data_IF_316514026717
#
_entry.id   IF_316514026717
#
_cell.length_a   1.000
_cell.length_b   1.000
_cell.length_c   1.000
_cell.angle_alpha   90.00
_cell.angle_beta   90.00
_cell.angle_gamma   90.00
#
_symmetry.space_group_name_H-M   'P 1'
#
loop_
_entity.id
_entity.type
_entity.pdbx_description
1 polymer ?
#
# COMPACT_ATOMS: atom_id res chain seq x y z
N UNK A 1 -14.03 -24.74 -13.98
CA UNK A 1 -13.19 -23.95 -15.04
C UNK A 1 -13.82 -22.25 -15.02
N UNK A 2 -13.34 -21.92 -13.93
CA UNK A 2 -13.30 -20.52 -13.58
C UNK A 2 -12.91 -19.55 -14.61
N UNK A 3 -13.68 -18.34 -15.55
CA UNK A 3 -14.11 -17.67 -16.26
C UNK A 3 -13.71 -15.97 -15.54
N UNK A 4 -12.52 -16.05 -15.11
CA UNK A 4 -12.21 -14.62 -14.60
C UNK A 4 -13.02 -13.50 -15.73
N UNK A 5 -14.20 -12.78 -15.41
CA UNK A 5 -14.62 -11.47 -16.00
C UNK A 5 -13.55 -10.82 -15.35
N UNK A 6 -12.19 -10.30 -15.21
CA UNK A 6 -11.75 -9.60 -15.14
C UNK A 6 -11.44 -8.45 -16.14
N UNK A 7 -11.99 -8.56 -17.16
CA UNK A 7 -11.87 -7.82 -18.33
C UNK A 7 -12.42 -6.41 -17.97
N UNK A 8 -12.20 -5.47 -17.24
CA UNK A 8 -13.07 -4.14 -17.05
C UNK A 8 -11.97 -3.20 -17.34
N UNK A 9 -12.75 -2.32 -18.38
CA UNK A 9 -11.22 -1.12 -18.58
C UNK A 9 -10.88 -0.35 -17.49
N UNK A 10 -11.56 -0.02 -16.55
CA UNK A 10 -11.32 0.01 -14.79
C UNK A 10 -10.00 0.08 -15.13
N UNK A 11 -10.25 -1.57 -14.45
CA UNK A 11 -9.17 -1.97 -14.50
C UNK A 11 -7.28 -1.97 -15.24
N UNK A 12 -7.84 -1.36 -16.34
CA UNK A 12 -6.45 -1.11 -17.38
C UNK A 12 -6.18 -0.16 -16.76
N UNK A 13 -6.87 0.93 -16.60
CA UNK A 13 -6.17 2.42 -16.12
C UNK A 13 -5.82 1.82 -14.43
N UNK A 14 -6.69 1.04 -13.55
CA UNK A 14 -5.63 0.73 -12.30
C UNK A 14 -4.52 -0.04 -12.31
N UNK A 15 -4.20 -0.80 -13.40
CA UNK A 15 -2.96 -1.27 -13.98
C UNK A 15 -2.08 -0.53 -14.07
N UNK A 16 -1.92 0.90 -15.00
CA UNK A 16 -0.94 1.43 -15.24
C UNK A 16 -0.77 2.40 -14.34
N UNK A 17 -1.96 3.20 -12.93
CA UNK A 17 -1.53 3.82 -11.87
C UNK A 17 -0.68 2.88 -10.95
N UNK A 18 -1.14 1.67 -10.94
CA UNK A 18 -0.14 0.63 -10.35
C UNK A 18 1.12 0.56 -10.86
N UNK A 19 1.02 0.59 -12.04
CA UNK A 19 2.22 0.19 -12.12
C UNK A 19 3.58 1.78 -12.40
N UNK A 20 2.86 3.18 -12.23
CA UNK A 20 3.45 3.94 -11.59
C UNK A 20 3.42 4.37 -10.30
N UNK A 21 2.59 3.51 -9.43
CA UNK A 21 2.51 3.85 -8.13
C UNK A 21 3.80 3.04 -7.86
N UNK A 22 4.50 1.63 -8.31
CA UNK A 22 5.27 0.87 -7.92
C UNK A 22 6.85 1.80 -8.94
N UNK A 23 6.55 2.37 -9.35
CA UNK A 23 7.71 3.17 -9.76
C UNK A 23 7.99 4.12 -8.68
N UNK A 24 6.99 4.93 -8.66
CA UNK A 24 7.30 6.13 -7.74
C UNK A 24 8.00 5.48 -6.07
N UNK A 25 6.68 4.25 -5.93
CA UNK A 25 7.64 3.23 -4.58
C UNK A 25 9.22 3.04 -4.94
N UNK A 26 9.72 2.53 -5.80
CA UNK A 26 11.16 2.51 -6.25
C UNK A 26 11.54 3.01 -6.27
N UNK A 27 11.45 4.33 -7.20
CA UNK A 27 12.32 6.01 -6.89
C UNK A 27 12.51 6.24 -5.65
N UNK A 28 11.51 6.48 -4.85
CA UNK A 28 11.30 6.95 -2.99
C UNK A 28 12.19 6.12 -2.45
N UNK A 29 12.01 4.70 -2.61
CA UNK A 29 12.90 3.78 -1.75
C UNK A 29 14.18 3.69 -1.83
N UNK A 30 15.16 4.43 -3.40
CA UNK A 30 16.32 4.57 -3.51
C UNK A 30 16.69 5.56 -4.00
N UNK A 31 16.04 6.98 -3.29
CA UNK A 31 16.33 7.95 -3.18
C UNK A 31 17.21 9.01 -2.63
N UNK A 32 18.47 9.02 -2.69
CA UNK A 32 19.08 9.24 -1.77
C UNK A 32 19.22 10.50 -0.92
N UNK A 33 18.55 10.48 0.62
CA UNK A 33 18.20 11.58 1.96
C UNK A 33 19.24 12.14 2.26
N UNK A 34 19.43 13.61 2.29
CA UNK A 34 20.57 14.20 3.29
C UNK A 34 19.84 14.58 4.75
N UNK A 35 20.06 13.48 6.08
CA UNK A 35 19.91 13.92 6.79
C UNK A 35 20.90 14.71 7.69
N UNK A 36 20.40 16.16 8.36
CA UNK A 36 21.42 16.46 9.12
C UNK A 36 21.74 15.95 9.99
N UNK A 37 23.47 15.55 10.30
CA UNK A 37 24.54 14.82 11.00
C UNK A 37 24.78 13.41 10.75
N UNK A 38 23.77 13.07 9.55
CA UNK A 38 23.83 11.74 9.43
C UNK A 38 24.28 11.48 8.17
N UNK A 39 24.87 10.44 7.80
CA UNK A 39 24.86 9.68 6.12
C UNK A 39 24.36 9.98 5.20
N UNK A 40 24.34 10.17 4.07
CA UNK A 40 23.38 10.21 2.76
C UNK A 40 23.06 8.80 2.86
N UNK A 41 21.77 8.45 2.66
CA UNK A 41 20.95 7.44 2.61
C UNK A 41 20.11 7.32 1.90
N UNK A 42 19.98 6.06 1.08
CA UNK A 42 17.62 5.52 0.94
C UNK A 42 17.56 5.20 1.91
N UNK A 43 16.18 5.43 1.56
CA UNK A 43 14.92 5.02 2.58
C UNK A 43 14.92 3.62 3.07
N UNK A 44 14.83 3.01 1.89
CA UNK A 44 15.24 1.02 1.72
C UNK A 44 16.33 1.14 2.92
N UNK A 45 17.37 1.62 2.34
CA UNK A 45 18.80 1.60 3.61
C UNK A 45 18.35 1.92 4.65
N UNK A 46 17.78 3.12 5.24
CA UNK A 46 17.32 3.19 6.57
C UNK A 46 16.44 2.51 7.24
N UNK A 47 15.54 2.31 6.77
CA UNK A 47 14.90 1.01 6.88
C UNK A 47 15.22 -0.40 7.56
N UNK A 48 16.45 -0.67 6.42
CA UNK A 48 17.05 -2.05 6.65
C UNK A 48 17.64 -1.81 8.04
N UNK A 49 19.04 -0.68 8.15
CA UNK A 49 19.35 -0.55 9.28
C UNK A 49 18.93 -0.29 10.41
N UNK A 50 17.80 0.70 10.45
CA UNK A 50 17.39 0.92 11.53
C UNK A 50 16.62 -0.29 12.24
N UNK A 51 16.43 -1.45 11.76
CA UNK A 51 16.25 -2.76 12.29
C UNK A 51 17.03 -3.83 12.79
N UNK A 52 18.23 -3.15 12.37
CA UNK A 52 19.46 -3.91 12.94
C UNK A 52 19.46 -2.54 14.27
N UNK A 53 19.60 -1.39 14.56
CA UNK A 53 20.01 -0.87 15.38
C UNK A 53 19.06 -0.36 16.45
N UNK A 54 17.66 -0.54 15.80
CA UNK A 54 16.71 -0.06 17.30
C UNK A 54 15.83 -1.57 17.29
N UNK A 55 16.33 -2.33 16.62
CA UNK A 55 15.42 -3.79 16.59
C UNK A 55 14.34 -3.85 15.38
N UNK A 56 13.66 -4.89 15.30
CA UNK A 56 13.03 -5.33 14.00
C UNK A 56 11.56 -5.08 14.55
N UNK A 57 10.84 -3.82 14.01
CA UNK A 57 9.41 -3.78 13.99
C UNK A 57 8.51 -4.46 12.97
N UNK A 58 7.52 -4.55 13.39
CA UNK A 58 6.81 -5.66 13.09
C UNK A 58 6.07 -7.02 12.64
N UNK A 59 7.03 -7.72 12.88
CA UNK A 59 7.35 -8.93 13.17
C UNK A 59 6.10 -9.49 14.27
N UNK A 60 5.19 -10.32 13.67
CA UNK A 60 4.74 -10.98 14.90
C UNK A 60 5.60 -11.92 16.03
N UNK A 61 5.35 -11.03 17.42
CA UNK A 61 6.49 -11.50 17.87
C UNK A 61 6.92 -13.16 17.94
N UNK A 62 7.97 -13.33 17.53
CA UNK A 62 8.34 -14.81 17.91
C UNK A 62 9.15 -14.28 19.09
N UNK A 63 9.69 -15.49 19.61
CA UNK A 63 9.84 -15.34 21.21
C UNK A 63 11.04 -14.34 21.16
N UNK A 64 10.28 -13.78 22.03
CA UNK A 64 11.17 -12.11 22.37
C UNK A 64 12.40 -12.87 23.39
N UNK A 65 12.77 -14.12 23.56
CA UNK A 65 14.05 -14.58 24.10
C UNK A 65 14.93 -14.50 22.73
N UNK A 66 14.65 -14.58 21.81
CA UNK A 66 15.71 -14.70 20.60
C UNK A 66 15.96 -13.02 20.56
N UNK A 67 15.53 -12.25 20.86
CA UNK A 67 15.90 -10.71 20.87
C UNK A 67 16.70 -10.36 22.02
N UNK A 68 16.86 -11.24 22.40
CA UNK A 68 17.58 -10.36 23.77
C UNK A 68 17.24 -9.60 24.68
N UNK A 69 15.51 -9.37 24.78
CA UNK A 69 14.73 -9.02 25.80
C UNK A 69 15.08 -9.91 27.08
N UNK A 70 15.56 -8.71 27.72
CA UNK A 70 15.71 -9.73 29.37
C UNK A 70 14.27 -9.96 30.35
N UNK A 71 13.57 -11.05 29.83
CA UNK A 71 12.25 -11.42 30.60
C UNK A 71 12.50 -11.88 32.04
N UNK A 72 13.61 -11.37 32.66
CA UNK A 72 14.26 -11.35 34.28
C UNK A 72 13.61 -9.96 34.76
N UNK A 73 13.61 -9.61 33.97
CA UNK A 73 13.02 -7.97 34.03
C UNK A 73 11.36 -7.79 34.27
N UNK A 74 10.78 -8.05 33.58
CA UNK A 74 9.03 -8.72 33.64
C UNK A 74 8.99 -9.67 34.96
N UNK A 75 9.85 -10.58 35.18
CA UNK A 75 9.23 -11.27 36.77
C UNK A 75 9.72 -10.47 37.98
N UNK A 76 10.43 -9.34 37.44
CA UNK A 76 11.18 -8.45 39.02
C UNK A 76 9.47 -7.32 39.46
N UNK A 77 9.27 -7.75 40.21
CA UNK A 77 7.52 -7.09 40.84
C UNK A 77 7.84 -5.84 40.69
N UNK A 78 9.18 -5.45 41.62
CA UNK A 78 9.69 -4.21 41.84
C UNK A 78 9.76 -3.07 40.26
N UNK A 79 10.01 -3.50 39.63
CA UNK A 79 10.45 -2.79 38.33
C UNK A 79 9.11 -2.64 37.55
N UNK A 80 8.37 -3.80 37.59
CA UNK A 80 7.24 -3.87 37.10
C UNK A 80 5.95 -3.09 37.74
N UNK A 81 5.91 -2.63 38.90
CA UNK A 81 5.46 -1.87 39.54
C UNK A 81 5.62 -0.83 39.53
N UNK A 82 6.80 -0.22 39.18
CA UNK A 82 7.09 1.28 38.92
C UNK A 82 6.92 1.34 37.76
N UNK A 83 7.05 0.77 36.41
CA UNK A 83 6.23 0.95 35.18
C UNK A 83 4.89 0.90 35.26
N UNK A 84 4.07 0.23 35.62
CA UNK A 84 2.80 0.16 35.98
C UNK A 84 1.93 1.79 37.01
N UNK A 85 3.07 2.13 37.82
CA UNK A 85 3.09 3.62 38.61
C UNK A 85 2.79 4.46 37.55
N UNK A 86 4.05 4.89 36.47
CA UNK A 86 4.42 5.61 35.98
C UNK A 86 3.96 5.47 34.39
N UNK A 87 3.76 4.43 34.01
CA UNK A 87 3.22 4.34 32.22
C UNK A 87 1.71 4.30 32.27
N UNK A 88 0.77 4.53 33.01
CA UNK A 88 -0.96 4.08 33.15
C UNK A 88 -1.18 4.36 31.64
N UNK A 89 -0.55 5.33 30.45
CA UNK A 89 -1.28 5.15 29.37
C UNK A 89 -0.59 4.57 28.39
N UNK A 90 0.76 3.69 28.96
CA UNK A 90 1.01 2.60 27.90
C UNK A 90 0.42 1.05 28.33
N UNK A 91 -1.08 1.13 28.58
CA UNK A 91 -1.77 0.10 28.32
C UNK A 91 -2.49 0.30 26.92
N UNK A 92 -0.73 -0.21 26.36
CA UNK A 92 -1.53 -0.87 24.95
C UNK A 92 -2.49 -1.75 24.60
N UNK A 93 -3.58 -1.75 24.63
CA UNK A 93 -4.43 -2.47 23.83
C UNK A 93 -3.73 -3.00 22.64
N UNK A 94 -3.09 -3.77 22.27
CA UNK A 94 -2.45 -3.96 21.08
C UNK A 94 -3.80 -4.31 20.43
N UNK A 95 -3.85 -4.01 19.32
CA UNK A 95 -4.95 -4.40 18.33
C UNK A 95 -4.55 -5.96 17.97
N UNK A 96 -5.53 -6.74 18.09
CA UNK A 96 -5.24 -8.35 17.19
C UNK A 96 -4.77 -8.11 15.48
N UNK A 97 -5.26 -7.21 14.96
CA UNK A 97 -4.90 -6.98 13.85
C UNK A 97 -4.61 -5.35 13.38
N UNK A 98 -3.09 -5.51 13.54
CA UNK A 98 -2.40 -4.13 13.63
C UNK A 98 -2.24 -3.62 12.12
N UNK A 99 -2.23 -4.12 11.06
CA UNK A 99 -1.68 -3.84 9.78
C UNK A 99 -2.82 -4.40 8.79
N UNK A 100 -3.83 -5.21 9.05
CA UNK A 100 -5.05 -5.41 7.85
C UNK A 100 -5.85 -4.81 7.53
N UNK A 101 -5.88 -4.39 6.57
CA UNK A 101 -6.15 -3.20 5.52
C UNK A 101 -7.46 -4.14 4.36
N UNK A 102 -8.78 -5.14 4.65
CA UNK A 102 -9.26 -5.23 4.13
C UNK A 102 -9.94 -4.60 3.19
N UNK A 103 -9.28 -4.57 1.45
CA UNK A 103 -9.84 -3.99 0.56
C UNK A 103 -10.67 -4.58 -0.12
N UNK A 104 -11.99 -4.64 -0.20
CA UNK A 104 -12.78 -5.54 -0.78
C UNK A 104 -13.29 -4.61 -2.12
N UNK A 105 -13.04 -5.54 -3.31
CA UNK A 105 -13.24 -5.27 -4.37
C UNK A 105 -14.37 -4.32 -4.82
N UNK A 106 -14.85 -3.25 -4.86
CA UNK A 106 -16.09 -2.98 -5.23
C UNK A 106 -16.92 -3.75 -6.55
N UNK A 107 -17.90 -4.00 -6.59
CA UNK A 107 -18.45 -4.71 -7.33
C UNK A 107 -18.75 -3.54 -8.50
N UNK A 108 -18.65 -4.06 -9.77
CA UNK A 108 -18.68 -3.09 -10.56
C UNK A 108 -20.24 -3.11 -11.25
N UNK A 109 -20.48 -1.86 -11.55
CA UNK A 109 -22.00 -1.54 -11.68
C UNK A 109 -22.33 -1.69 -13.26
N UNK A 110 -21.35 -2.28 -14.11
CA UNK A 110 -21.76 -2.44 -15.35
C UNK A 110 -21.65 -3.75 -15.93
N UNK A 111 -22.47 -4.13 -16.57
CA UNK A 111 -22.36 -5.65 -17.20
C UNK A 111 -21.39 -6.15 -17.80
N UNK A 112 -21.10 -7.25 -18.44
CA UNK A 112 -19.86 -7.43 -19.20
C UNK A 112 -19.84 -7.72 -20.38
N UNK A 113 -21.15 -7.16 -21.01
CA UNK A 113 -21.53 -6.63 -22.18
C UNK A 113 -21.21 -5.08 -22.43
N UNK A 114 -21.62 -3.98 -21.65
CA UNK A 114 -21.00 -3.12 -21.30
C UNK A 114 -19.99 -2.22 -21.20
N UNK A 115 -19.29 -3.22 -20.65
CA UNK A 115 -17.48 -3.64 -20.35
C UNK A 115 -16.66 -4.36 -21.91
N UNK A 116 -17.37 -4.62 -22.33
CA UNK A 116 -16.77 -5.27 -23.93
C UNK A 116 -16.88 -3.55 -24.50
N UNK A 117 -18.19 -3.07 -24.83
CA UNK A 117 -18.55 -1.68 -25.58
C UNK A 117 -17.62 -0.81 -25.13
N UNK A 118 -17.48 -0.63 -23.70
CA UNK A 118 -16.60 0.38 -23.34
C UNK A 118 -14.98 0.43 -23.56
N UNK A 119 -14.95 -1.01 -23.57
CA UNK A 119 -13.54 -1.35 -24.16
C UNK A 119 -12.93 -0.97 -25.54
N UNK A 120 -14.19 -1.61 -26.62
CA UNK A 120 -14.26 -1.09 -28.03
C UNK A 120 -13.81 0.25 -28.33
N UNK A 121 -14.92 0.95 -27.40
CA UNK A 121 -15.29 2.47 -28.24
C UNK A 121 -13.92 3.27 -28.00
N UNK A 122 -13.24 2.91 -26.17
CA UNK A 122 -11.71 3.74 -26.08
C UNK A 122 -11.01 2.97 -26.65
N UNK A 123 -10.81 1.82 -27.07
CA UNK A 123 -9.83 2.00 -28.26
C UNK A 123 -9.80 2.47 -29.36
N UNK A 124 -11.37 2.16 -30.21
CA UNK A 124 -12.02 2.71 -31.41
C UNK A 124 -11.13 4.48 -31.42
N UNK A 125 -11.57 4.96 -30.18
CA UNK A 125 -10.80 6.24 -29.86
C UNK A 125 -9.16 6.56 -30.19
N UNK A 126 -8.42 5.36 -30.25
CA UNK A 126 -6.97 4.91 -29.84
C UNK A 126 -6.46 6.32 -28.50
N UNK A 127 -7.52 5.79 -27.38
CA UNK A 127 -7.06 6.25 -26.18
C UNK A 127 -6.27 5.08 -25.40
N UNK A 128 -5.13 4.87 -25.95
CA UNK A 128 -4.39 4.07 -24.87
C UNK A 128 -3.57 4.22 -23.58
N UNK A 129 -4.49 4.17 -22.34
CA UNK A 129 -4.01 4.43 -21.56
C UNK A 129 -2.67 4.20 -20.95
N UNK A 130 -2.18 2.96 -21.31
CA UNK A 130 -0.29 2.09 -21.66
C UNK A 130 0.64 3.22 -21.94
N UNK A 131 -0.11 3.89 -23.18
CA UNK A 131 0.89 4.66 -24.02
C UNK A 131 0.79 6.27 -23.70
N UNK A 132 -0.10 6.36 -22.67
CA UNK A 132 0.23 7.93 -22.10
C UNK A 132 0.59 8.47 -20.35
N UNK A 133 1.91 8.84 -20.95
CA UNK A 133 2.60 9.10 -19.49
C UNK A 133 2.18 10.33 -18.90
N UNK A 134 1.01 11.10 -19.55
CA UNK A 134 0.69 12.48 -19.15
C UNK A 134 -0.73 12.20 -18.60
N UNK A 135 -0.88 13.19 -17.26
CA UNK A 135 -1.78 12.64 -16.57
C UNK A 135 -3.19 13.82 -16.96
N UNK A 136 -2.68 14.77 -17.67
CA UNK A 136 -3.72 15.68 -18.82
C UNK A 136 -4.32 14.42 -19.73
N UNK A 137 -3.47 13.80 -20.31
CA UNK A 137 -4.47 13.15 -21.23
C UNK A 137 -4.71 11.58 -20.96
N UNK A 138 -4.55 11.29 -19.71
CA UNK A 138 -4.86 10.66 -18.93
C UNK A 138 -6.40 10.73 -18.36
N UNK A 139 -6.86 11.85 -18.07
CA UNK A 139 -7.70 12.98 -17.74
C UNK A 139 -9.08 12.96 -18.97
N UNK A 140 -8.06 13.28 -19.90
CA UNK A 140 -9.72 13.11 -21.13
C UNK A 140 -10.01 11.30 -21.35
N UNK A 141 -9.21 10.52 -21.14
CA UNK A 141 -9.65 8.95 -20.95
C UNK A 141 -10.61 9.12 -20.33
N UNK A 142 -10.31 9.18 -19.26
CA UNK A 142 -11.58 9.29 -17.95
C UNK A 142 -12.87 9.81 -18.39
N UNK A 143 -12.81 10.60 -18.87
CA UNK A 143 -13.80 11.70 -19.49
C UNK A 143 -14.44 10.89 -20.25
N UNK A 144 -13.83 10.81 -20.88
CA UNK A 144 -14.86 9.69 -22.43
C UNK A 144 -15.33 8.43 -21.99
N UNK A 145 -14.19 7.67 -20.65
CA UNK A 145 -15.13 6.36 -20.43
C UNK A 145 -16.23 7.31 -19.71
N UNK A 146 -16.25 8.07 -18.84
CA UNK A 146 -17.54 8.54 -18.29
C UNK A 146 -18.52 9.27 -18.93
N UNK A 147 -17.82 9.63 -20.50
CA UNK A 147 -19.70 10.14 -21.00
C UNK A 147 -20.07 8.70 -21.38
N UNK A 148 -19.05 7.82 -21.95
CA UNK A 148 -19.65 6.46 -22.91
C UNK A 148 -20.84 5.39 -21.34
N UNK A 149 -20.17 5.48 -20.48
CA UNK A 149 -20.59 5.05 -19.54
C UNK A 149 -22.28 5.67 -19.20
N UNK A 150 -22.13 7.32 -19.01
CA UNK A 150 -23.43 7.78 -18.92
C UNK A 150 -24.70 7.36 -20.06
N UNK A 151 -24.13 6.83 -20.88
CA UNK A 151 -25.07 6.03 -22.23
C UNK A 151 -26.09 4.89 -21.29
N UNK A 152 -25.11 4.30 -21.01
CA UNK A 152 -25.65 3.02 -20.47
C UNK A 152 -26.30 2.83 -18.67
N UNK A 153 -26.67 4.14 -18.21
CA UNK A 153 -26.87 4.16 -17.13
C UNK A 153 -28.44 5.23 -17.72
#
# INVERSE_FOLDING_TARGET
MMTSIFGCSIIFSLRALNEEAQDWVNTWNFHILQIRGEPNRSPADIFFFNQIEEGVYGLPLADLADYGVDHGALRNEEVMSNFFANNEQERLEIPENMNTVICESPECPLLPVQVLTLDEQLEAAQMDARSVINMDARKLIWQEALAIIREFL
#
